data_IF_918249832729
#
_entry.id   IF_918249832729
#
_cell.length_a   1.000
_cell.length_b   1.000
_cell.length_c   1.000
_cell.angle_alpha   90.00
_cell.angle_beta   90.00
_cell.angle_gamma   90.00
#
_symmetry.space_group_name_H-M   'P 1'
#
loop_
_entity.id
_entity.type
_entity.pdbx_description
1 polymer ?
#
# COMPACT_ATOMS: atom_id res chain seq x y z
N UNK A 1 -14.83 2.20 -7.14
CA UNK A 1 -14.78 3.43 -5.45
C UNK A 1 -13.69 3.52 -5.22
N UNK A 2 -13.95 4.73 -5.27
CA UNK A 2 -12.83 5.88 -4.74
C UNK A 2 -12.28 6.07 -3.74
N UNK A 3 -12.95 5.38 -2.56
CA UNK A 3 -12.36 5.29 -0.90
C UNK A 3 -10.80 5.11 -1.36
N UNK A 4 -10.31 4.67 -1.58
CA UNK A 4 -8.50 4.26 -1.65
C UNK A 4 -7.72 5.48 -1.90
N UNK A 5 -8.76 6.33 -3.41
CA UNK A 5 -7.89 7.31 -3.54
C UNK A 5 -7.65 8.25 -2.18
N UNK A 6 -8.68 8.53 -1.71
CA UNK A 6 -9.08 9.41 -0.23
C UNK A 6 -7.97 9.04 0.99
N UNK A 7 -7.45 7.95 0.97
CA UNK A 7 -5.97 7.31 2.42
C UNK A 7 -4.82 7.70 0.97
N UNK A 8 -4.22 7.95 0.24
CA UNK A 8 -3.32 7.86 -0.20
C UNK A 8 -2.63 9.37 -0.95
N UNK A 9 -3.79 10.51 -0.11
CA UNK A 9 -3.55 11.86 -0.77
C UNK A 9 -4.76 12.84 -0.65
N UNK A 10 -4.81 13.87 -0.55
CA UNK A 10 -5.70 14.95 -0.75
C UNK A 10 -6.27 15.06 -2.21
N UNK A 11 -6.68 14.26 -3.14
CA UNK A 11 -7.16 14.33 -4.29
C UNK A 11 -8.72 14.36 -3.94
N UNK A 12 -9.27 15.40 -4.47
CA UNK A 12 -10.28 16.05 -4.36
C UNK A 12 -10.47 16.40 -6.15
N UNK A 13 -11.54 15.29 -6.53
CA UNK A 13 -11.73 15.06 -8.51
C UNK A 13 -12.99 16.28 -8.34
N UNK A 14 -12.81 17.65 -9.08
CA UNK A 14 -14.11 18.46 -9.63
C UNK A 14 -13.72 18.54 -11.16
N UNK A 15 -14.73 17.68 -11.72
CA UNK A 15 -15.02 17.89 -13.31
C UNK A 15 -13.64 16.72 -13.49
N UNK A 16 -13.50 15.66 -13.46
CA UNK A 16 -12.19 14.47 -13.97
C UNK A 16 -10.58 15.34 -13.83
N UNK A 17 -10.52 16.12 -12.85
CA UNK A 17 -9.42 16.82 -12.67
C UNK A 17 -9.18 16.82 -11.09
N UNK A 18 -8.07 16.33 -10.71
CA UNK A 18 -7.49 16.11 -9.64
C UNK A 18 -7.15 17.78 -9.00
N UNK A 19 -7.34 18.11 -7.80
CA UNK A 19 -7.41 19.35 -7.42
C UNK A 19 -6.92 19.46 -5.85
N UNK A 20 -5.15 19.37 -5.30
CA UNK A 20 -4.29 19.17 -4.70
C UNK A 20 -4.62 20.41 -3.66
N UNK A 21 -4.61 20.48 -3.16
CA UNK A 21 -5.06 21.49 -1.78
C UNK A 21 -3.87 21.28 -0.79
N UNK A 22 -3.20 20.34 -0.63
CA UNK A 22 -2.37 19.86 -0.20
C UNK A 22 -1.61 18.11 -0.71
N UNK A 23 -0.36 18.21 -1.15
CA UNK A 23 0.39 16.92 -0.84
C UNK A 23 0.25 15.71 -0.13
N UNK A 24 0.90 14.79 -0.46
CA UNK A 24 0.86 13.77 0.51
C UNK A 24 1.99 14.01 2.18
N UNK A 25 2.81 14.47 1.55
CA UNK A 25 3.61 15.15 2.40
C UNK A 25 3.40 16.36 3.59
N UNK A 26 2.29 17.09 2.92
CA UNK A 26 1.98 18.55 3.07
C UNK A 26 0.82 17.66 4.35
N UNK A 27 -0.14 16.41 3.74
CA UNK A 27 -1.13 15.68 4.73
C UNK A 27 -0.51 15.18 5.92
N UNK A 28 0.80 14.73 5.72
CA UNK A 28 1.34 13.84 7.07
C UNK A 28 1.60 14.49 8.10
N UNK A 29 2.49 16.20 7.44
CA UNK A 29 2.60 16.89 8.66
C UNK A 29 1.56 17.68 9.34
N UNK A 30 0.01 17.48 8.46
CA UNK A 30 -1.00 17.79 9.37
C UNK A 30 -1.19 17.51 10.36
N UNK A 31 -1.39 15.92 9.95
CA UNK A 31 -1.60 15.29 10.73
C UNK A 31 -0.65 15.19 12.40
N UNK A 32 0.88 15.39 12.16
CA UNK A 32 1.66 15.41 12.76
C UNK A 32 1.40 16.63 13.73
N UNK A 33 1.08 17.89 13.11
CA UNK A 33 0.94 18.92 13.88
C UNK A 33 -0.35 19.06 14.85
N UNK A 34 -1.44 18.48 14.82
CA UNK A 34 -2.57 17.81 15.49
C UNK A 34 -2.18 16.56 16.50
N UNK A 35 -1.58 15.94 15.98
CA UNK A 35 -0.67 15.03 17.39
C UNK A 35 0.09 15.78 18.33
N UNK A 36 0.84 16.52 18.20
CA UNK A 36 1.82 17.86 19.26
C UNK A 36 0.82 18.60 19.32
N UNK A 37 -0.74 18.71 19.01
CA UNK A 37 -1.52 19.66 19.90
C UNK A 37 -2.07 20.97 19.31
N UNK A 38 -1.32 20.98 17.66
CA UNK A 38 -1.35 22.59 17.60
C UNK A 38 -2.62 22.66 16.10
N UNK A 39 -3.05 23.49 15.67
CA UNK A 39 -3.82 23.59 14.85
C UNK A 39 -2.72 24.08 13.62
N UNK A 40 -3.28 24.30 12.32
CA UNK A 40 -2.40 24.88 11.02
C UNK A 40 -2.12 26.29 11.42
N UNK A 41 -2.70 26.95 12.18
CA UNK A 41 -2.36 28.42 12.16
C UNK A 41 -1.35 28.39 13.05
N UNK A 42 -1.04 27.62 14.08
CA UNK A 42 -0.26 27.72 15.03
C UNK A 42 -0.92 27.49 16.65
N UNK A 43 -2.04 27.72 16.63
CA UNK A 43 -2.75 27.94 18.22
C UNK A 43 -2.99 26.70 18.84
N UNK A 44 -2.88 26.69 19.84
CA UNK A 44 -2.88 25.15 20.77
C UNK A 44 -4.13 25.28 20.70
N UNK A 45 -4.55 23.61 20.56
CA UNK A 45 -5.63 22.51 20.54
C UNK A 45 -6.02 22.50 22.53
N UNK A 46 -7.16 22.29 22.50
CA UNK A 46 -7.64 21.89 23.99
C UNK A 46 -6.99 20.61 24.16
N UNK A 47 -6.87 19.46 23.29
CA UNK A 47 -6.14 18.11 23.21
C UNK A 47 -5.43 18.04 21.88
N UNK A 48 -4.20 17.42 22.15
CA UNK A 48 -3.81 16.49 20.88
C UNK A 48 -4.33 15.71 20.62
N UNK A 49 -4.39 15.15 19.47
CA UNK A 49 -4.58 14.05 18.80
C UNK A 49 -3.69 12.74 18.82
N UNK A 50 -4.12 11.55 18.49
CA UNK A 50 -3.29 10.38 18.85
C UNK A 50 -3.11 9.70 17.63
N UNK A 51 -2.85 10.31 16.53
CA UNK A 51 -2.82 9.45 15.33
C UNK A 51 -1.68 8.54 15.15
N UNK A 52 -1.88 7.38 14.74
CA UNK A 52 -0.77 6.48 14.31
C UNK A 52 -0.85 6.62 12.20
N UNK A 53 0.34 7.23 11.67
CA UNK A 53 0.21 8.02 11.01
C UNK A 53 0.99 6.96 9.75
N UNK A 54 0.12 6.78 8.83
CA UNK A 54 0.46 5.60 7.91
C UNK A 54 0.88 6.24 6.27
N UNK A 55 1.89 5.80 5.68
CA UNK A 55 2.58 6.50 4.62
C UNK A 55 2.49 5.30 3.09
N UNK A 56 2.25 5.67 2.30
CA UNK A 56 2.21 4.73 0.98
C UNK A 56 3.69 4.44 0.44
N UNK A 57 4.24 3.70 0.20
CA UNK A 57 5.63 3.15 -0.38
C UNK A 57 5.41 2.55 -1.37
N UNK A 58 6.26 2.48 -2.82
CA UNK A 58 5.95 1.60 -3.77
C UNK A 58 7.52 0.25 -4.60
N UNK A 59 6.82 -0.49 -3.60
CA UNK A 59 8.14 -1.40 -4.65
C UNK A 59 8.15 -1.85 -5.71
N UNK A 60 7.20 -1.59 -6.47
CA UNK A 60 7.32 -1.40 -8.10
C UNK A 60 8.07 -0.30 -8.65
N UNK A 61 8.70 0.26 -8.01
CA UNK A 61 9.12 1.59 -8.93
C UNK A 61 10.49 1.31 -9.34
N UNK A 62 10.40 2.18 -10.37
CA UNK A 62 11.44 2.19 -11.08
C UNK A 62 13.05 2.39 -10.84
N UNK A 63 12.93 3.39 -10.09
CA UNK A 63 14.48 4.08 -9.46
C UNK A 63 13.78 3.92 -7.83
N UNK A 64 14.31 2.69 -6.84
CA UNK A 64 14.33 2.67 -5.69
C UNK A 64 15.05 3.72 -4.54
N UNK A 65 16.31 4.53 -5.43
CA UNK A 65 16.65 5.67 -4.84
C UNK A 65 15.91 6.50 -4.52
N UNK A 66 15.39 6.74 -5.55
CA UNK A 66 14.15 8.30 -5.81
C UNK A 66 13.01 8.01 -4.77
N UNK A 67 12.63 6.30 -4.85
CA UNK A 67 12.11 5.98 -3.54
C UNK A 67 12.14 6.38 -1.99
N UNK A 68 13.35 5.95 -2.21
CA UNK A 68 13.50 6.33 -0.48
C UNK A 68 13.96 7.44 -0.11
N UNK A 69 13.99 8.14 -1.24
CA UNK A 69 14.31 9.71 -0.68
C UNK A 69 12.68 10.29 -0.27
N UNK A 70 11.91 9.86 -1.34
CA UNK A 70 10.57 10.34 -0.71
C UNK A 70 10.35 9.91 0.62
N UNK A 71 10.68 8.39 1.05
CA UNK A 71 10.08 7.69 2.38
C UNK A 71 11.01 8.24 3.19
N UNK A 72 11.84 8.63 3.09
CA UNK A 72 12.80 9.76 4.22
C UNK A 72 11.76 11.05 4.35
N UNK A 73 11.46 11.68 3.49
CA UNK A 73 10.46 13.22 3.17
C UNK A 73 9.60 12.30 4.39
N UNK A 74 8.49 11.93 4.05
CA UNK A 74 7.75 11.14 4.79
C UNK A 74 7.51 10.79 5.96
N UNK A 75 8.88 9.84 6.41
CA UNK A 75 9.15 9.94 7.91
C UNK A 75 9.55 11.30 8.75
N UNK A 76 10.14 12.30 7.86
CA UNK A 76 10.29 13.53 8.68
C UNK A 76 9.18 14.81 8.71
N UNK A 77 7.90 13.77 8.00
CA UNK A 77 6.79 14.66 8.18
C UNK A 77 5.89 14.31 8.99
N UNK A 78 6.48 12.91 9.78
CA UNK A 78 5.51 12.54 10.81
C UNK A 78 5.16 10.78 10.36
N UNK A 79 5.22 10.30 9.33
CA UNK A 79 4.89 8.96 9.56
C UNK A 79 5.83 7.81 10.22
N UNK A 80 4.48 7.07 10.74
CA UNK A 80 4.51 5.76 11.62
C UNK A 80 4.62 4.39 11.23
N UNK A 81 4.41 4.41 10.08
CA UNK A 81 4.49 2.94 9.41
C UNK A 81 4.44 3.05 7.48
N UNK A 82 4.90 2.14 6.81
CA UNK A 82 4.35 2.30 5.13
C UNK A 82 3.55 0.92 5.27
N UNK A 83 2.41 2.09 3.98
CA UNK A 83 1.66 0.42 3.62
C UNK A 83 1.66 0.44 2.23
N UNK A 84 2.11 -0.71 1.30
CA UNK A 84 2.67 -0.42 0.41
C UNK A 84 1.15 -0.81 -1.10
N UNK A 85 1.66 -0.42 -2.01
CA UNK A 85 0.95 -0.86 -3.56
C UNK A 85 0.71 -2.88 -3.55
N UNK A 86 -0.41 -3.52 -3.80
CA UNK A 86 -0.08 -4.59 -3.86
C UNK A 86 1.12 -5.11 -4.95
N UNK A 87 1.65 -6.14 -4.30
CA UNK A 87 3.03 -6.91 -4.87
C UNK A 87 2.46 -8.15 -5.08
N UNK A 88 3.41 -8.80 -6.57
CA UNK A 88 2.47 -10.18 -6.79
C UNK A 88 4.77 -10.95 -7.02
N UNK A 89 5.71 -9.82 -7.12
CA UNK A 89 7.32 -10.31 -7.41
C UNK A 89 7.92 -10.12 -6.09
N UNK A 90 7.86 -11.03 -5.31
CA UNK A 90 8.54 -11.38 -4.24
C UNK A 90 9.75 -10.98 -3.87
N UNK A 91 10.58 -10.62 -5.05
CA UNK A 91 12.02 -10.07 -5.55
C UNK A 91 11.94 -8.86 -5.27
N UNK A 92 11.34 -7.87 -5.81
CA UNK A 92 10.85 -6.92 -5.52
C UNK A 92 10.86 -6.04 -4.51
N UNK A 93 9.67 -6.82 -3.60
CA UNK A 93 8.90 -6.49 -2.53
C UNK A 93 10.13 -6.64 -1.30
N UNK A 94 10.85 -7.78 -1.32
CA UNK A 94 11.85 -7.96 -0.69
C UNK A 94 13.03 -6.95 -0.49
N UNK A 95 13.22 -6.45 -2.14
CA UNK A 95 14.68 -5.63 -2.10
C UNK A 95 13.98 -4.20 -1.55
N UNK A 96 12.59 -4.08 -1.42
CA UNK A 96 12.03 -2.75 -1.03
C UNK A 96 12.12 -3.03 0.76
N UNK A 97 11.78 -3.97 1.01
CA UNK A 97 11.98 -3.88 2.61
C UNK A 97 13.26 -3.95 3.22
N UNK A 98 14.41 -4.49 2.56
CA UNK A 98 15.57 -4.02 2.51
C UNK A 98 16.01 -2.96 2.63
N UNK A 99 15.78 -2.19 1.67
CA UNK A 99 16.00 -0.59 1.72
C UNK A 99 15.40 -0.14 3.06
N UNK A 100 14.09 -0.24 3.03
CA UNK A 100 13.64 0.56 3.84
C UNK A 100 13.75 -0.32 5.20
N UNK A 101 13.99 -1.07 5.84
CA UNK A 101 14.43 -1.77 7.04
C UNK A 101 15.47 -0.76 8.23
N UNK A 102 16.61 -0.24 7.31
CA UNK A 102 17.40 0.85 8.12
C UNK A 102 16.57 2.35 8.92
N UNK A 103 15.26 2.30 7.93
CA UNK A 103 14.84 3.52 8.73
C UNK A 103 13.98 3.21 9.86
N UNK A 104 13.90 2.14 10.18
CA UNK A 104 13.17 1.71 11.31
C UNK A 104 11.89 1.91 11.53
N UNK A 105 11.04 1.83 10.33
CA UNK A 105 9.57 1.97 10.17
C UNK A 105 8.55 0.57 9.95
N UNK A 106 7.99 -0.02 10.41
CA UNK A 106 6.97 -1.81 10.22
C UNK A 106 6.14 -0.73 8.64
N UNK A 107 6.72 -1.89 7.54
CA UNK A 107 6.13 -2.29 6.32
C UNK A 107 5.22 -3.07 6.46
N UNK A 108 4.06 -2.92 5.93
CA UNK A 108 2.60 -3.53 5.48
C UNK A 108 2.56 -3.76 3.94
N UNK A 109 2.92 -4.96 3.46
CA UNK A 109 3.40 -5.20 1.88
C UNK A 109 1.05 -5.26 1.56
N UNK A 110 1.26 -4.75 0.56
CA UNK A 110 -0.11 -4.95 -0.03
C UNK A 110 -0.43 -6.22 -0.33
N UNK A 111 -1.54 -7.25 -0.73
CA UNK A 111 -1.88 -8.22 -1.68
C UNK A 111 -3.47 -7.80 -1.76
N UNK A 112 -3.87 -8.18 -3.49
CA UNK A 112 -5.17 -7.90 -4.03
C UNK A 112 -5.36 -9.38 -4.37
N UNK A 113 -5.92 -10.40 -3.39
CA UNK A 113 -6.57 -11.58 -4.16
C UNK A 113 -7.25 -11.30 -6.07
N UNK A 114 -6.69 -11.90 -6.80
CA UNK A 114 -6.90 -11.82 -8.33
C UNK A 114 -8.19 -12.88 -8.44
N UNK A 115 -9.03 -12.42 -8.99
CA UNK A 115 -10.38 -12.81 -9.24
C UNK A 115 -10.35 -13.26 -10.32
N UNK A 116 -10.07 -13.06 -11.85
CA UNK A 116 -9.74 -13.25 -12.87
C UNK A 116 -8.63 -13.19 -14.01
N UNK A 117 -8.44 -14.20 -14.92
CA UNK A 117 -7.49 -12.75 -15.79
C UNK A 117 -7.35 -12.13 -16.70
N UNK A 118 -8.81 -11.43 -16.41
CA UNK A 118 -8.97 -10.40 -17.26
C UNK A 118 -8.35 -9.23 -15.75
N UNK A 119 -8.52 -9.17 -14.85
CA UNK A 119 -8.33 -8.98 -13.09
C UNK A 119 -7.03 -8.49 -13.40
N UNK A 120 -5.86 -9.51 -13.75
CA UNK A 120 -4.83 -9.71 -13.36
C UNK A 120 -4.51 -9.09 -14.41
N UNK A 121 -4.38 -9.34 -16.33
CA UNK A 121 -4.31 -8.34 -16.94
C UNK A 121 -3.96 -6.95 -16.96
N UNK A 122 -5.30 -6.62 -16.17
CA UNK A 122 -5.65 -5.10 -16.10
C UNK A 122 -4.84 -4.34 -15.29
N UNK A 123 -4.68 -5.11 -13.83
CA UNK A 123 -3.74 -4.90 -13.10
C UNK A 123 -2.22 -4.62 -13.30
N UNK A 124 -1.46 -5.40 -14.25
CA UNK A 124 -0.27 -5.60 -15.10
C UNK A 124 0.02 -4.75 -15.51
N UNK A 125 -1.01 -4.28 -16.75
CA UNK A 125 -1.31 -3.42 -17.87
C UNK A 125 -1.46 -1.66 -17.56
N UNK A 126 -2.32 -1.69 -17.00
CA UNK A 126 -3.12 -0.47 -16.61
C UNK A 126 -2.73 0.75 -15.19
N UNK A 127 -2.52 -0.31 -14.48
CA UNK A 127 -2.17 -0.10 -12.80
C UNK A 127 -0.50 0.31 -12.87
N UNK A 128 -0.08 1.47 -12.59
CA UNK A 128 1.46 2.25 -12.68
C UNK A 128 2.24 1.20 -11.06
N UNK A 129 2.65 0.73 -11.34
CA UNK A 129 3.66 0.19 -10.20
C UNK A 129 3.30 -1.37 -9.53
N UNK A 130 2.38 -1.77 -10.35
CA UNK A 130 2.09 -3.51 -10.40
C UNK A 130 2.54 -4.36 -11.45
N UNK A 131 3.54 -5.33 -10.98
CA UNK A 131 3.35 -6.15 -12.09
C UNK A 131 3.25 -7.41 -11.88
N UNK A 132 2.77 -8.09 -12.69
CA UNK A 132 2.86 -9.64 -12.15
C UNK A 132 3.76 -10.80 -13.35
N UNK A 133 3.78 -11.39 -12.87
CA UNK A 133 5.00 -12.25 -13.42
C UNK A 133 4.35 -13.03 -14.03
N UNK A 134 4.99 -13.52 -15.44
CA UNK A 134 4.28 -14.79 -16.49
C UNK A 134 3.74 -15.79 -15.85
N UNK A 135 4.32 -16.25 -14.80
CA UNK A 135 4.13 -17.71 -14.31
C UNK A 135 2.21 -17.53 -13.54
N UNK A 136 2.20 -15.87 -13.16
CA UNK A 136 1.12 -15.70 -12.24
C UNK A 136 0.03 -15.37 -13.23
N UNK A 137 0.42 -15.06 -14.72
CA UNK A 137 -0.74 -14.98 -15.43
C UNK A 137 -1.13 -16.13 -16.18
N UNK A 138 -0.31 -17.22 -16.49
CA UNK A 138 -0.46 -17.60 -17.24
C UNK A 138 -1.32 -18.93 -16.17
N UNK A 139 -1.07 -18.90 -15.08
CA UNK A 139 -1.90 -20.04 -13.53
C UNK A 139 -3.40 -19.07 -13.76
N UNK A 140 -3.19 -17.85 -13.94
CA UNK A 140 -4.65 -17.28 -13.94
C UNK A 140 -5.34 -17.82 -14.71
N UNK A 141 -5.00 -17.55 -16.71
CA UNK A 141 -5.69 -17.70 -17.76
C UNK A 141 -5.99 -19.10 -17.35
N UNK A 142 -5.17 -20.51 -16.93
CA UNK A 142 -5.93 -21.51 -17.12
C UNK A 142 -6.61 -22.01 -15.80
N UNK A 143 -6.43 -21.11 -14.35
CA UNK A 143 -7.25 -21.68 -13.30
C UNK A 143 -8.21 -21.01 -12.63
N UNK A 144 -7.87 -19.28 -13.27
CA UNK A 144 -9.15 -18.92 -12.74
C UNK A 144 -9.28 -18.03 -11.51
N UNK A 145 -10.40 -17.97 -10.78
CA UNK A 145 -10.45 -17.62 -9.53
C UNK A 145 -9.72 -18.53 -8.34
N UNK A 146 -10.07 -19.75 -8.86
CA UNK A 146 -9.26 -21.04 -8.00
C UNK A 146 -7.51 -20.62 -7.90
N UNK A 147 -6.83 -20.35 -9.33
CA UNK A 147 -5.74 -20.01 -8.81
C UNK A 147 -5.24 -18.95 -8.47
N UNK A 148 -6.09 -17.89 -8.47
CA UNK A 148 -6.28 -16.78 -7.37
C UNK A 148 -6.19 -16.86 -6.47
N UNK A 149 -6.72 -17.75 -5.96
CA UNK A 149 -6.44 -17.55 -3.90
C UNK A 149 -5.67 -18.87 -3.81
N UNK A 150 -4.81 -19.25 -4.73
CA UNK A 150 -3.60 -20.22 -4.36
C UNK A 150 -2.86 -19.42 -4.11
N UNK A 151 -2.29 -18.25 -5.21
CA UNK A 151 -1.58 -17.29 -5.38
C UNK A 151 -1.83 -16.25 -4.44
N UNK A 152 -2.79 -15.92 -4.31
CA UNK A 152 -2.76 -15.07 -3.38
C UNK A 152 -2.47 -15.66 -1.56
N UNK A 153 -2.83 -17.26 -1.09
CA UNK A 153 -2.20 -17.82 -0.18
C UNK A 153 -0.72 -17.69 -0.45
N UNK A 154 -0.01 -18.51 -1.27
CA UNK A 154 1.56 -18.34 -1.45
C UNK A 154 2.38 -16.97 -1.19
N UNK A 155 1.58 -15.95 -1.66
CA UNK A 155 2.03 -14.45 -1.67
C UNK A 155 2.36 -14.38 0.04
N UNK A 156 0.84 -14.42 0.60
CA UNK A 156 0.31 -14.15 1.86
C UNK A 156 1.52 -14.70 2.88
N UNK A 157 1.88 -15.87 2.82
CA UNK A 157 2.86 -16.68 3.19
C UNK A 157 4.37 -16.01 3.51
N UNK A 158 4.49 -15.75 2.10
CA UNK A 158 6.02 -15.00 1.66
C UNK A 158 6.09 -13.97 2.38
N UNK A 159 5.34 -13.06 2.21
CA UNK A 159 4.71 -11.79 3.16
C UNK A 159 5.54 -11.94 4.19
N UNK A 160 4.78 -12.73 5.13
CA UNK A 160 4.89 -13.18 6.23
C UNK A 160 6.45 -13.41 6.63
N UNK A 161 7.31 -13.50 5.96
CA UNK A 161 8.56 -14.17 6.25
C UNK A 161 9.46 -12.59 6.05
N UNK A 162 8.83 -11.76 4.86
CA UNK A 162 9.68 -10.06 4.78
C UNK A 162 9.28 -9.36 5.25
N UNK A 163 7.98 -9.06 5.75
CA UNK A 163 7.35 -7.66 6.05
C UNK A 163 6.91 -8.07 7.74
N UNK A 164 6.61 -6.77 7.97
CA UNK A 164 5.98 -6.73 9.70
C UNK A 164 4.51 -7.30 9.53
N UNK A 165 3.73 -6.77 8.13
CA UNK A 165 2.01 -7.12 8.00
C UNK A 165 1.76 -7.15 6.85
N UNK A 166 0.81 -7.58 6.38
CA UNK A 166 0.10 -7.54 5.20
C UNK A 166 -1.27 -6.69 5.03
N UNK A 167 -1.47 -5.91 3.99
CA UNK A 167 -2.52 -5.09 3.83
C UNK A 167 -3.69 -5.77 2.85
N UNK A 168 -3.93 -6.65 3.23
CA UNK A 168 -5.63 -7.40 2.05
C UNK A 168 -6.55 -6.03 1.89
N UNK A 169 -6.46 -6.41 0.12
CA UNK A 169 -7.42 -5.37 -0.35
C UNK A 169 -8.79 -6.76 -0.86
N UNK A 170 -9.89 -6.69 -0.37
CA UNK A 170 -10.63 -7.82 -0.78
C UNK A 170 -10.95 -7.43 -2.28
N UNK A 171 -11.77 -5.94 -2.37
CA UNK A 171 -12.43 -6.28 -3.41
C UNK A 171 -13.99 -6.10 -3.61
N UNK A 172 -14.20 -6.40 -2.22
CA UNK A 172 -15.99 -6.80 -1.95
C UNK A 172 -15.90 -8.23 -2.01
N UNK A 173 -14.68 -9.38 -1.73
CA UNK A 173 -14.71 -10.68 -1.45
C UNK A 173 -14.36 -10.68 0.13
N UNK A 174 -14.93 -10.60 0.56
CA UNK A 174 -14.80 -10.70 2.22
C UNK A 174 -14.68 -12.32 2.67
N UNK A 175 -15.03 -13.05 1.46
CA UNK A 175 -15.17 -14.80 1.61
C UNK A 175 -13.52 -15.12 1.31
N UNK A 176 -12.92 -14.81 0.59
CA UNK A 176 -11.61 -14.75 0.28
C UNK A 176 -10.86 -14.52 1.69
N UNK A 177 -10.93 -13.42 2.16
CA UNK A 177 -10.02 -12.57 3.07
C UNK A 177 -10.09 -13.40 4.50
N UNK A 178 -11.46 -14.24 4.75
CA UNK A 178 -11.35 -15.18 5.61
C UNK A 178 -10.91 -16.55 5.95
N UNK A 179 -11.37 -16.93 4.16
CA UNK A 179 -10.22 -17.91 4.13
C UNK A 179 -8.50 -17.77 4.00
N UNK A 180 -7.89 -16.65 3.44
CA UNK A 180 -6.75 -16.40 3.94
C UNK A 180 -6.40 -16.20 5.57
N UNK A 181 -6.89 -15.29 6.21
CA UNK A 181 -6.66 -15.25 7.61
C UNK A 181 -6.58 -16.96 7.97
N UNK A 182 -7.68 -17.77 8.06
CA UNK A 182 -7.84 -19.29 8.29
C UNK A 182 -6.40 -19.96 8.47
N UNK A 183 -5.90 -19.26 6.98
CA UNK A 183 -5.07 -20.40 6.20
C UNK A 183 -3.31 -20.29 6.94
N UNK A 184 -3.32 -18.27 7.50
CA UNK A 184 -1.84 -18.04 8.26
C UNK A 184 -1.80 -17.92 9.52
N UNK A 185 -2.61 -19.45 10.22
CA UNK A 185 -2.66 -19.20 11.74
C UNK A 185 -1.72 -20.08 12.10
#
# INVERSE_FOLDING_TARGET
YEISACLVGSEMCIRDRPVFEVDSIGLLKIANTLNNGFDLAGNPLDESTNFYIGTTGNPGADDLDAEKAKIIRKIEAGANFIQTQPIYDLEKAKRFVDMVEPLGLPVMLGLIPLKSFKMATYLHTKVPGISLTDDILNRMEKGGKEAGLEIALETLLAIKQIAHGVHIMPLNDIQTVLYLIDHIS
#
